data_IF_780211071000
#
_entry.id   IF_780211071000
#
_cell.length_a   1.000
_cell.length_b   1.000
_cell.length_c   1.000
_cell.angle_alpha   90.00
_cell.angle_beta   90.00
_cell.angle_gamma   90.00
#
_symmetry.space_group_name_H-M   'P 1'
#
loop_
_entity.id
_entity.type
_entity.pdbx_description
1 polymer ?
#
# COMPACT_ATOMS: atom_id res chain seq x y z
N UNK A 1 42.44 -19.02 -26.62
CA UNK A 1 42.12 -18.37 -25.44
C UNK A 1 41.57 -17.10 -25.79
N UNK A 2 40.33 -17.35 -25.57
CA UNK A 2 39.59 -15.97 -24.28
C UNK A 2 39.65 -14.96 -24.86
N UNK A 3 38.40 -14.38 -25.39
CA UNK A 3 37.27 -14.66 -24.60
C UNK A 3 36.14 -13.81 -25.15
N UNK A 4 34.76 -14.34 -25.11
CA UNK A 4 33.57 -13.74 -25.69
C UNK A 4 33.19 -12.53 -25.09
N UNK A 5 32.65 -11.82 -26.09
CA UNK A 5 31.84 -10.42 -25.30
C UNK A 5 30.77 -10.92 -24.29
N UNK A 6 30.63 -10.07 -23.16
CA UNK A 6 29.45 -10.02 -22.66
C UNK A 6 28.03 -9.42 -23.07
N UNK A 7 26.90 -9.96 -22.99
CA UNK A 7 25.96 -8.84 -23.62
C UNK A 7 24.94 -8.54 -22.53
N UNK A 8 25.43 -8.31 -21.25
CA UNK A 8 24.63 -8.14 -20.72
C UNK A 8 24.67 -6.68 -20.10
N UNK A 9 25.30 -5.78 -21.09
CA UNK A 9 25.38 -4.06 -21.17
C UNK A 9 23.74 -4.00 -21.79
N UNK A 10 22.64 -3.90 -20.67
CA UNK A 10 21.56 -2.84 -20.53
C UNK A 10 21.38 -1.76 -19.97
N UNK A 11 22.47 -0.99 -19.94
CA UNK A 11 22.06 0.66 -19.51
C UNK A 11 20.88 1.62 -20.47
N UNK A 12 19.75 1.04 -20.32
CA UNK A 12 18.88 1.58 -21.71
C UNK A 12 17.25 1.02 -20.51
N UNK A 13 17.10 1.56 -19.12
CA UNK A 13 16.08 1.77 -18.57
C UNK A 13 15.93 2.77 -17.45
N UNK A 14 16.30 3.59 -17.43
CA UNK A 14 16.29 4.62 -16.44
C UNK A 14 15.50 5.97 -17.56
N UNK A 15 14.04 5.49 -17.43
CA UNK A 15 12.94 6.45 -16.97
C UNK A 15 12.99 7.85 -15.61
N UNK A 16 13.31 8.61 -15.39
CA UNK A 16 13.91 8.99 -14.44
C UNK A 16 12.39 10.30 -13.46
N UNK A 17 11.18 9.30 -14.33
CA UNK A 17 9.71 10.30 -13.98
C UNK A 17 8.47 9.02 -13.22
N UNK A 18 9.03 8.37 -12.69
CA UNK A 18 7.77 7.54 -11.97
C UNK A 18 8.22 6.27 -10.99
N UNK A 19 9.37 6.52 -10.17
CA UNK A 19 9.87 6.34 -8.83
C UNK A 19 8.54 6.65 -8.05
N UNK A 20 7.72 5.72 -7.72
CA UNK A 20 6.37 6.06 -6.58
C UNK A 20 7.21 6.32 -5.55
N UNK A 21 7.06 7.57 -5.15
CA UNK A 21 7.68 7.95 -3.99
C UNK A 21 7.60 7.14 -2.11
N UNK A 22 8.44 6.66 -1.88
CA UNK A 22 8.63 5.54 -0.75
C UNK A 22 7.93 5.43 -0.08
N UNK A 23 6.75 4.38 0.41
CA UNK A 23 6.25 4.48 1.37
C UNK A 23 4.93 4.68 0.59
N UNK A 24 4.24 5.10 -0.23
CA UNK A 24 2.93 5.56 -0.27
C UNK A 24 2.39 4.69 -1.92
N UNK A 25 1.00 4.50 -1.12
CA UNK A 25 -0.02 4.06 -2.51
C UNK A 25 -0.26 5.68 -3.24
N UNK A 26 -0.05 5.88 -4.61
CA UNK A 26 -0.07 6.89 -4.86
C UNK A 26 -1.37 7.20 -5.45
N UNK A 27 -1.92 8.25 -4.67
CA UNK A 27 -3.52 8.59 -5.25
C UNK A 27 -4.27 8.16 -6.31
N UNK A 28 -4.00 7.92 -7.86
CA UNK A 28 -4.30 7.38 -8.62
C UNK A 28 -4.91 6.13 -8.54
N UNK A 29 -3.94 5.10 -7.89
CA UNK A 29 -4.24 3.76 -7.64
C UNK A 29 -5.39 3.68 -6.46
N UNK A 30 -5.20 4.83 -5.28
CA UNK A 30 -5.97 4.18 -4.26
C UNK A 30 -7.64 4.43 -4.79
N UNK A 31 -8.19 5.38 -5.42
CA UNK A 31 -9.18 5.63 -5.93
C UNK A 31 -10.16 4.35 -6.61
N UNK A 32 -9.25 3.64 -7.00
CA UNK A 32 -10.22 2.44 -7.78
C UNK A 32 -10.20 1.28 -6.90
N UNK A 33 -8.67 1.40 -6.12
CA UNK A 33 -8.66 0.60 -4.92
C UNK A 33 -9.83 0.56 -4.03
N UNK A 34 -9.98 1.80 -3.26
CA UNK A 34 -11.18 2.18 -2.45
C UNK A 34 -12.70 1.50 -3.13
N UNK A 35 -12.64 1.92 -4.44
CA UNK A 35 -14.28 1.49 -5.01
C UNK A 35 -14.45 0.17 -5.32
N UNK A 36 -13.23 -1.01 -5.42
CA UNK A 36 -13.63 -2.40 -5.50
C UNK A 36 -13.74 -2.93 -4.07
N UNK A 37 -12.74 -2.59 -3.10
CA UNK A 37 -12.93 -2.70 -1.74
C UNK A 37 -14.11 -2.96 -0.84
N UNK A 38 -15.02 -1.46 -1.87
CA UNK A 38 -16.26 -1.32 -1.35
C UNK A 38 -17.51 -2.45 -1.97
N UNK A 39 -17.12 -2.93 -2.84
CA UNK A 39 -18.26 -3.78 -3.48
C UNK A 39 -18.18 -4.91 -2.81
N UNK A 40 -16.98 -5.53 -2.23
CA UNK A 40 -16.49 -6.26 -1.79
C UNK A 40 -16.25 -6.69 0.49
N UNK A 41 -17.31 -5.88 0.40
CA UNK A 41 -17.52 -5.47 1.97
C UNK A 41 -19.16 -5.40 2.24
N UNK A 42 -19.77 -6.25 2.91
CA UNK A 42 -20.96 -5.74 3.52
C UNK A 42 -20.90 -4.20 4.81
N UNK A 43 -19.56 -3.91 5.14
CA UNK A 43 -19.36 -2.96 5.67
C UNK A 43 -18.35 -1.68 5.80
N UNK A 44 -18.53 -1.47 4.22
CA UNK A 44 -18.00 -0.12 3.76
C UNK A 44 -18.16 1.34 4.67
N UNK A 45 -18.63 1.53 5.38
CA UNK A 45 -18.94 2.62 5.80
C UNK A 45 -18.44 2.38 7.48
N UNK A 46 -17.48 1.67 7.61
CA UNK A 46 -17.41 0.42 9.21
C UNK A 46 -16.02 0.45 9.03
N UNK A 47 -14.64 1.34 8.34
CA UNK A 47 -13.04 0.63 8.38
C UNK A 47 -12.47 0.91 9.05
N UNK A 48 -11.80 0.39 9.24
CA UNK A 48 -10.62 0.60 10.04
C UNK A 48 -9.38 0.98 9.53
N UNK A 49 -8.88 2.07 10.47
CA UNK A 49 -7.45 2.59 9.39
C UNK A 49 -6.22 2.85 11.20
N UNK A 50 -5.28 2.32 10.22
CA UNK A 50 -3.77 2.58 11.02
C UNK A 50 -2.48 3.42 10.53
N UNK A 51 -2.62 3.79 10.91
CA UNK A 51 -1.68 5.20 10.36
C UNK A 51 -0.28 5.35 11.52
N UNK A 52 1.08 5.29 11.15
CA UNK A 52 2.18 4.93 11.98
C UNK A 52 2.56 6.94 12.47
N UNK A 53 2.74 6.72 13.36
CA UNK A 53 2.49 8.00 14.44
C UNK A 53 3.75 8.54 13.77
N UNK A 54 4.81 8.11 13.50
CA UNK A 54 6.54 8.35 12.83
C UNK A 54 5.93 9.50 11.60
N UNK A 55 4.66 9.05 11.19
CA UNK A 55 4.53 10.41 9.74
C UNK A 55 3.94 12.09 10.47
N UNK A 56 3.90 12.17 11.51
CA UNK A 56 2.86 12.68 12.09
C UNK A 56 4.20 13.88 13.00
N UNK A 57 4.21 15.49 12.32
CA UNK A 57 4.94 16.52 13.07
C UNK A 57 4.17 16.70 13.99
N UNK A 58 3.09 16.62 14.35
CA UNK A 58 1.96 16.82 15.55
C UNK A 58 2.21 15.12 16.33
N UNK A 59 2.15 15.02 17.63
CA UNK A 59 1.64 14.02 18.53
C UNK A 59 0.29 13.69 18.01
N UNK A 60 -0.35 12.67 17.44
CA UNK A 60 -1.96 12.39 17.28
C UNK A 60 -2.43 12.25 18.53
N UNK A 61 -3.60 12.67 18.74
CA UNK A 61 -4.14 11.68 20.04
C UNK A 61 -5.48 11.36 19.44
N UNK A 62 -5.42 10.07 20.46
CA UNK A 62 -6.55 8.84 20.05
C UNK A 62 -6.00 7.19 20.71
N UNK A 63 -6.50 6.32 19.98
CA UNK A 63 -5.95 5.26 20.42
C UNK A 63 -4.94 4.60 19.52
N UNK A 64 -4.33 3.79 20.20
CA UNK A 64 -2.92 3.57 20.12
C UNK A 64 -2.84 1.57 19.70
N UNK A 65 -2.66 1.38 18.25
CA UNK A 65 -1.74 0.22 18.35
C UNK A 65 -0.58 0.13 18.01
N UNK A 66 -0.12 -0.62 19.55
CA UNK A 66 1.57 -0.91 19.02
C UNK A 66 1.61 -2.63 18.39
N UNK A 67 2.70 -2.44 17.13
CA UNK A 67 3.24 -3.59 16.76
C UNK A 67 4.41 -3.42 16.97
N UNK A 68 5.46 -4.21 16.88
CA UNK A 68 6.55 -4.33 17.47
C UNK A 68 7.53 -3.47 16.85
N UNK A 69 7.78 -2.04 17.22
CA UNK A 69 8.93 -1.05 16.82
C UNK A 69 7.86 -0.24 16.32
N UNK A 70 7.14 -0.02 16.57
CA UNK A 70 5.74 0.92 15.72
C UNK A 70 4.53 1.01 16.00
N UNK A 71 4.28 2.44 16.59
CA UNK A 71 3.12 3.06 17.34
C UNK A 71 2.11 3.06 16.03
N UNK A 72 1.07 3.16 16.28
CA UNK A 72 0.01 3.67 15.06
C UNK A 72 -1.38 4.20 15.21
N UNK A 73 -1.88 5.12 15.20
CA UNK A 73 -2.89 5.84 15.53
C UNK A 73 -3.83 5.14 14.84
N UNK A 74 -4.92 4.90 15.55
CA UNK A 74 -6.59 4.02 14.99
C UNK A 74 -7.29 4.76 14.64
N UNK A 75 -7.89 5.04 13.03
CA UNK A 75 -8.87 5.79 12.88
C UNK A 75 -10.24 5.03 12.53
N UNK A 76 -11.50 5.34 13.04
CA UNK A 76 -12.41 4.57 12.01
C UNK A 76 -13.59 5.47 11.27
N UNK A 77 -13.89 5.03 9.96
CA UNK A 77 -14.48 5.31 9.49
C UNK A 77 -15.11 5.19 8.12
N UNK A 78 -15.93 5.66 7.08
CA UNK A 78 -16.30 5.37 5.61
C UNK A 78 -14.43 4.54 5.10
N UNK A 79 -15.26 3.83 3.94
CA UNK A 79 -13.63 3.36 3.31
C UNK A 79 -13.43 4.23 2.66
N UNK A 80 -13.97 5.68 1.89
CA UNK A 80 -13.60 6.94 1.36
C UNK A 80 -12.90 7.87 2.49
N UNK A 81 -12.70 7.13 3.70
CA UNK A 81 -11.79 8.22 4.61
C UNK A 81 -10.28 7.70 4.10
N UNK A 82 -10.07 6.87 3.56
CA UNK A 82 -8.81 6.56 3.06
C UNK A 82 -8.32 7.63 1.92
N UNK A 83 -9.37 7.99 1.15
CA UNK A 83 -9.15 9.36 -0.22
C UNK A 83 -8.53 10.80 0.87
N UNK A 84 -8.50 10.70 2.15
CA UNK A 84 -8.06 12.03 2.83
C UNK A 84 -7.17 11.89 3.84
N UNK A 85 -6.47 10.74 4.15
CA UNK A 85 -5.66 10.25 5.20
C UNK A 85 -4.43 11.34 4.63
N UNK A 86 -3.76 11.92 5.39
CA UNK A 86 -2.52 12.68 5.06
C UNK A 86 -2.31 13.65 6.13
N UNK A 87 -1.57 14.38 6.26
CA UNK A 87 -1.11 15.48 7.32
C UNK A 87 -1.07 16.94 6.40
N UNK A 88 -1.79 17.93 7.09
CA UNK A 88 -1.32 19.65 6.48
C UNK A 88 0.00 19.61 7.47
N UNK A 89 0.64 20.08 6.45
CA UNK A 89 2.55 20.27 6.71
C UNK A 89 2.79 21.85 6.87
N UNK A 90 1.52 22.74 6.29
CA UNK A 90 1.26 23.97 6.19
C UNK A 90 -0.54 24.41 6.08
N UNK A 91 -1.05 25.30 6.51
CA UNK A 91 -2.53 25.58 6.16
C UNK A 91 -2.74 25.74 4.65
N UNK A 92 -1.72 25.71 3.56
CA UNK A 92 -1.98 25.88 2.39
C UNK A 92 -1.49 24.19 1.94
N UNK A 93 -0.57 23.89 2.47
CA UNK A 93 -0.31 22.31 1.76
C UNK A 93 -0.82 21.44 2.57
N UNK A 94 -1.31 20.02 2.09
CA UNK A 94 -1.96 19.04 2.52
C UNK A 94 -0.85 17.97 1.81
N UNK A 95 -0.31 17.44 2.85
CA UNK A 95 0.41 15.66 2.31
C UNK A 95 -0.46 14.42 2.06
N UNK A 96 -0.69 14.04 0.90
CA UNK A 96 -1.35 12.70 1.47
C UNK A 96 -0.34 11.64 1.13
N UNK A 97 -1.16 10.70 2.46
CA UNK A 97 -0.69 9.76 3.01
C UNK A 97 -1.78 8.49 3.00
N UNK A 98 -1.87 7.25 2.16
CA UNK A 98 -2.13 5.99 2.61
C UNK A 98 -2.02 5.39 4.10
N UNK A 99 -3.73 5.18 4.24
CA UNK A 99 -3.50 4.05 5.37
C UNK A 99 -2.41 3.03 5.51
N UNK A 100 -1.58 2.78 6.52
CA UNK A 100 -0.71 2.06 6.90
C UNK A 100 -1.43 0.45 6.63
N UNK A 101 -2.57 0.64 7.36
CA UNK A 101 -2.94 -0.67 7.49
C UNK A 101 -4.42 -0.17 7.54
N UNK A 102 -5.42 -0.93 7.07
CA UNK A 102 -6.76 -0.79 7.17
C UNK A 102 -7.68 -2.34 6.67
N UNK A 103 -8.64 -2.15 7.15
CA UNK A 103 -9.71 -3.05 6.96
C UNK A 103 -10.82 -3.25 7.43
N UNK A 104 -12.23 -3.38 6.91
CA UNK A 104 -13.81 -3.21 7.50
C UNK A 104 -13.98 -4.20 8.09
N UNK A 105 -14.95 -3.87 9.34
CA UNK A 105 -15.87 -4.19 10.50
C UNK A 105 -15.64 -6.02 10.75
N UNK A 106 -16.18 -6.15 8.86
CA UNK A 106 -16.40 -7.38 8.67
C UNK A 106 -15.22 -8.16 8.52
N UNK A 107 -14.23 -8.05 8.20
CA UNK A 107 -12.85 -8.35 7.86
C UNK A 107 -12.62 -9.13 6.32
N UNK A 108 -13.92 -8.52 5.47
CA UNK A 108 -13.71 -9.73 3.82
C UNK A 108 -12.18 -8.92 3.47
N UNK A 109 -11.56 -8.09 3.45
CA UNK A 109 -10.17 -8.24 3.23
C UNK A 109 -9.30 -7.42 4.58
N UNK A 110 -8.02 -7.40 4.17
CA UNK A 110 -7.28 -6.41 4.70
C UNK A 110 -5.88 -5.81 3.76
N UNK A 111 -5.29 -4.02 3.71
CA UNK A 111 -4.42 -3.80 3.30
C UNK A 111 -4.01 -3.45 3.84
N UNK A 112 -2.36 -3.72 3.55
CA UNK A 112 -1.36 -3.30 4.34
C UNK A 112 0.13 -2.77 3.72
N UNK A 113 -0.31 -1.35 3.29
CA UNK A 113 1.11 -0.86 2.99
C UNK A 113 2.13 -0.83 4.00
N UNK A 114 3.17 -0.85 3.18
CA UNK A 114 4.74 -1.04 4.22
C UNK A 114 5.59 0.18 4.02
N UNK A 115 6.04 1.05 4.48
CA UNK A 115 7.01 2.00 4.21
C UNK A 115 8.26 1.46 3.63
N UNK A 116 8.77 0.14 3.45
CA UNK A 116 10.00 -0.74 3.28
C UNK A 116 9.60 -1.32 2.23
N UNK A 117 8.37 -1.48 1.46
CA UNK A 117 7.84 -2.05 0.29
C UNK A 117 7.61 -1.04 -0.58
N UNK A 118 8.39 -1.77 -2.02
CA UNK A 118 7.53 -1.09 -3.14
C UNK A 118 6.17 -1.73 -3.86
N UNK A 119 5.69 -2.54 -2.48
CA UNK A 119 4.30 -3.02 -2.90
C UNK A 119 3.58 -2.49 -1.56
N UNK A 120 2.23 -3.05 -2.05
CA UNK A 120 0.62 -3.27 -1.21
C UNK A 120 0.22 -4.06 -1.11
N UNK A 121 0.27 -4.73 -0.17
CA UNK A 121 -0.09 -6.03 -0.04
C UNK A 121 -1.56 -6.30 0.39
N UNK A 122 -2.80 -7.26 0.07
CA UNK A 122 -3.90 -7.15 0.05
C UNK A 122 -4.63 -8.42 -0.10
N UNK A 123 -4.53 -8.72 1.52
CA UNK A 123 -5.16 -10.30 2.31
C UNK A 123 -7.10 -9.88 1.47
N UNK A 124 -7.31 -11.49 0.96
CA UNK A 124 -8.56 -10.96 0.14
C UNK A 124 -9.32 -12.37 -0.14
N UNK A 125 -10.34 -12.46 -0.19
CA UNK A 125 -11.32 -13.86 -0.87
C UNK A 125 -10.65 -13.92 -2.22
N UNK A 126 -10.61 -15.12 -2.92
CA UNK A 126 -10.15 -15.77 -4.48
C UNK A 126 -11.36 -14.38 -5.42
N UNK A 127 -12.58 -14.15 -4.97
CA UNK A 127 -13.47 -13.68 -6.12
C UNK A 127 -12.80 -11.94 -5.91
N UNK A 128 -12.47 -11.22 -4.85
CA UNK A 128 -11.80 -10.16 -4.73
C UNK A 128 -10.26 -10.11 -5.50
N UNK A 129 -9.66 -11.04 -5.33
CA UNK A 129 -8.13 -11.46 -5.97
C UNK A 129 -8.23 -11.69 -7.32
N UNK A 130 -9.69 -11.88 -7.97
CA UNK A 130 -9.78 -12.42 -9.00
C UNK A 130 -10.02 -10.73 -9.95
N UNK A 131 -10.89 -10.05 -9.08
CA UNK A 131 -11.10 -8.28 -9.96
C UNK A 131 -10.21 -7.69 -9.77
N UNK A 132 -9.36 -7.90 -8.90
CA UNK A 132 -8.07 -7.34 -8.46
C UNK A 132 -6.97 -7.75 -9.64
N UNK A 133 -7.08 -8.55 -10.10
CA UNK A 133 -5.83 -9.37 -11.49
C UNK A 133 -6.74 -8.85 -12.98
N UNK A 134 -8.19 -8.56 -13.24
CA UNK A 134 -8.63 -7.83 -14.23
C UNK A 134 -8.64 -6.89 -14.37
N UNK A 135 -8.36 -5.89 -13.15
CA UNK A 135 -8.91 -4.47 -13.12
C UNK A 135 -7.28 -3.79 -14.22
N UNK A 136 -7.75 -3.27 -15.15
CA UNK A 136 -6.63 -2.89 -15.93
C UNK A 136 -5.98 -1.20 -15.54
N UNK A 137 -6.44 -0.86 -14.22
CA UNK A 137 -6.09 0.31 -13.39
C UNK A 137 -5.23 -0.23 -12.62
N UNK A 138 -5.23 -1.24 -12.13
CA UNK A 138 -3.97 -1.72 -11.25
C UNK A 138 -3.11 -2.63 -11.64
N UNK A 139 -1.77 -2.07 -11.26
CA UNK A 139 -0.65 -3.71 -11.32
C UNK A 139 -0.95 -4.18 -10.15
N UNK A 140 -1.54 -5.11 -10.68
CA UNK A 140 -1.35 -6.41 -9.68
C UNK A 140 -1.04 -8.04 -9.95
N UNK A 141 -0.48 -8.50 -8.79
CA UNK A 141 0.23 -9.61 -8.69
C UNK A 141 -0.05 -10.37 -8.04
N UNK A 142 -0.56 -11.92 -8.15
CA UNK A 142 -1.01 -13.25 -7.36
C UNK A 142 0.11 -13.21 -6.58
N UNK A 143 0.29 -13.30 -4.98
CA UNK A 143 1.33 -13.79 -3.89
C UNK A 143 0.59 -14.74 -3.45
N UNK A 144 1.23 -16.20 -2.58
CA UNK A 144 1.34 -16.77 -2.34
C UNK A 144 1.52 -16.78 -0.95
N UNK A 145 0.76 -17.01 0.23
CA UNK A 145 1.26 -17.13 1.84
C UNK A 145 2.91 -17.48 1.70
N UNK A 146 3.66 -18.58 1.26
CA UNK A 146 4.69 -18.91 0.70
C UNK A 146 5.73 -18.16 0.13
N UNK A 147 5.22 -16.91 -0.26
CA UNK A 147 6.14 -15.94 -1.50
C UNK A 147 6.94 -14.97 -0.48
N UNK A 148 7.97 -15.02 -0.55
CA UNK A 148 8.79 -14.10 0.50
C UNK A 148 8.83 -12.68 0.19
N UNK A 149 8.29 -11.83 1.14
CA UNK A 149 8.16 -10.12 1.00
C UNK A 149 8.93 -9.45 0.90
N UNK A 150 10.31 -10.34 1.12
CA UNK A 150 11.58 -9.01 1.32
C UNK A 150 12.00 -8.86 0.12
N UNK A 151 12.36 -7.47 0.53
CA UNK A 151 12.74 -6.41 -1.01
C UNK A 151 14.45 -6.78 -1.32
N UNK A 152 14.88 -7.96 -0.44
CA UNK A 152 16.03 -9.01 -0.84
C UNK A 152 15.45 -10.56 -1.24
N UNK A 153 14.24 -10.86 -2.08
CA UNK A 153 14.66 -12.11 -2.29
C UNK A 153 14.77 -12.31 -3.69
N UNK A 154 15.55 -11.60 -4.46
CA UNK A 154 15.44 -12.12 -5.81
C UNK A 154 17.45 -12.92 -5.98
N UNK A 155 17.32 -14.70 -5.86
CA UNK A 155 18.13 -15.04 -5.97
C UNK A 155 18.54 -14.70 -7.16
N UNK A 156 19.65 -13.79 -7.46
CA UNK A 156 20.18 -13.69 -9.07
C UNK A 156 20.76 -15.02 -8.79
N UNK A 157 20.33 -15.49 -10.49
CA UNK A 157 21.07 -16.89 -11.02
C UNK A 157 22.66 -16.42 -11.36
#
# INVERSE_FOLDING_TARGET
MSGASDPLDSNTSRRPDLAPAHGHLVAAALTPLTRLLAEHTSTPRDCWFCTWTGYSWSSPTGRYVVHPGREYVLGRGPITAALGNGEHLTPDWFQPQSPNLWWPEDRAWFVGTEIDFDSTLIACTTDLAAALLEGPDLETLPVKSEDSLRYDADLLN
#
